data_IF_577313835735
#
_entry.id   IF_577313835735
#
_cell.length_a   1.000
_cell.length_b   1.000
_cell.length_c   1.000
_cell.angle_alpha   90.00
_cell.angle_beta   90.00
_cell.angle_gamma   90.00
#
_symmetry.space_group_name_H-M   'P 1'
#
loop_
_entity.id
_entity.type
_entity.pdbx_description
1 polymer ?
#
# COMPACT_ATOMS: atom_id res chain seq x y z
N UNK A 1 54.96 -13.05 -6.03
CA UNK A 1 54.00 -13.92 -5.92
C UNK A 1 53.01 -13.59 -4.94
N UNK A 2 52.34 -12.89 -6.02
CA UNK A 2 51.06 -12.43 -5.16
C UNK A 2 49.99 -13.28 -5.49
N UNK A 3 49.13 -14.35 -4.61
CA UNK A 3 47.85 -15.10 -4.59
C UNK A 3 46.63 -14.34 -4.60
N UNK A 4 45.99 -14.38 -5.41
CA UNK A 4 44.47 -13.82 -5.39
C UNK A 4 43.68 -14.72 -5.00
N UNK A 5 42.98 -14.74 -4.05
CA UNK A 5 42.25 -15.41 -3.10
C UNK A 5 40.72 -15.03 -4.08
N UNK A 6 40.18 -15.74 -4.70
CA UNK A 6 38.48 -15.85 -5.16
C UNK A 6 37.89 -15.53 -3.97
N UNK A 7 37.09 -14.07 -4.21
CA UNK A 7 36.10 -13.78 -2.83
C UNK A 7 34.73 -14.62 -3.51
N UNK A 8 34.16 -15.73 -3.15
CA UNK A 8 33.06 -16.31 -3.20
C UNK A 8 31.69 -15.90 -3.00
N UNK A 9 31.48 -14.72 -2.83
CA UNK A 9 30.02 -13.93 -2.67
C UNK A 9 28.84 -15.01 -2.62
N UNK A 10 28.03 -14.63 -1.33
CA UNK A 10 26.72 -15.62 -1.61
C UNK A 10 25.98 -15.36 -2.79
N UNK A 11 25.70 -16.38 -3.83
CA UNK A 11 24.33 -15.84 -4.58
C UNK A 11 23.15 -15.29 -4.01
N UNK A 12 23.40 -13.91 -3.79
CA UNK A 12 21.75 -13.93 -3.64
C UNK A 12 20.45 -13.58 -4.78
N UNK A 13 20.07 -14.59 -4.37
CA UNK A 13 18.64 -14.57 -5.42
C UNK A 13 17.60 -13.96 -4.66
N UNK A 14 17.23 -12.84 -6.12
CA UNK A 14 16.28 -11.80 -5.85
C UNK A 14 15.10 -12.55 -6.55
N UNK A 15 14.67 -13.54 -5.68
CA UNK A 15 13.52 -14.15 -5.70
C UNK A 15 12.43 -13.15 -4.58
N UNK A 16 11.64 -12.74 -6.09
CA UNK A 16 10.87 -11.69 -5.62
C UNK A 16 9.43 -12.65 -5.12
N UNK A 17 8.20 -12.18 -4.22
CA UNK A 17 7.25 -12.87 -4.08
C UNK A 17 6.43 -12.81 -5.02
N UNK A 18 5.40 -13.82 -5.18
CA UNK A 18 4.56 -13.69 -6.58
C UNK A 18 3.93 -12.11 -6.90
N UNK A 19 3.75 -11.80 -8.42
CA UNK A 19 3.35 -10.26 -8.40
C UNK A 19 2.34 -10.45 -7.68
N UNK A 20 2.00 -9.02 -7.04
CA UNK A 20 0.61 -8.50 -6.39
C UNK A 20 -0.29 -8.30 -7.18
N UNK A 21 -1.22 -9.15 -7.24
CA UNK A 21 -2.50 -8.48 -8.39
C UNK A 21 -2.68 -7.37 -7.55
N UNK A 22 -2.59 -6.29 -7.89
CA UNK A 22 -3.43 -4.91 -7.12
C UNK A 22 -4.82 -4.55 -7.58
N UNK A 23 -5.00 -5.19 -9.17
CA UNK A 23 -6.01 -4.40 -9.55
C UNK A 23 -7.54 -5.92 -10.35
N UNK A 24 -7.68 -6.54 -8.82
CA UNK A 24 -8.73 -7.38 -8.73
C UNK A 24 -9.76 -6.35 -8.27
N UNK A 25 -10.93 -7.03 -9.97
CA UNK A 25 -12.10 -5.83 -9.34
C UNK A 25 -12.99 -6.25 -8.56
N UNK A 26 -13.07 -7.59 -8.03
CA UNK A 26 -13.43 -8.17 -7.08
C UNK A 26 -13.70 -7.47 -5.95
N UNK A 27 -14.41 -7.43 -4.87
CA UNK A 27 -15.30 -7.14 -3.66
C UNK A 27 -15.05 -7.88 -2.65
N UNK A 28 -14.03 -7.63 -1.20
CA UNK A 28 -14.27 -8.21 -0.41
C UNK A 28 -15.17 -9.49 -0.03
N UNK A 29 -15.93 -9.20 -0.36
CA UNK A 29 -17.64 -10.55 -0.64
C UNK A 29 -18.49 -10.04 0.87
N UNK A 30 -19.69 -10.15 0.99
CA UNK A 30 -20.58 -9.58 1.67
C UNK A 30 -20.52 -9.97 3.09
N UNK A 31 -20.72 -8.67 3.82
CA UNK A 31 -20.21 -8.58 4.93
C UNK A 31 -18.91 -8.65 5.87
N UNK A 32 -18.06 -8.74 4.72
CA UNK A 32 -16.73 -9.08 4.92
C UNK A 32 -16.22 -7.52 5.16
N UNK A 33 -14.73 -7.39 5.53
CA UNK A 33 -14.01 -6.50 6.23
C UNK A 33 -12.57 -6.98 5.26
N UNK A 34 -11.83 -6.15 4.55
CA UNK A 34 -10.30 -6.04 4.41
C UNK A 34 -9.66 -4.92 4.96
N UNK A 35 -8.62 -5.30 6.02
CA UNK A 35 -7.71 -3.96 6.31
C UNK A 35 -6.57 -4.47 6.15
N UNK A 36 -5.79 -2.88 5.25
CA UNK A 36 -4.78 -3.16 5.44
C UNK A 36 -3.74 -1.87 5.82
N UNK A 37 -2.61 -2.42 6.35
CA UNK A 37 -2.09 -1.13 7.30
C UNK A 37 -0.18 -0.89 6.13
N UNK A 38 0.25 0.14 5.99
CA UNK A 38 1.59 0.57 5.32
C UNK A 38 2.44 1.24 5.87
N UNK A 39 3.64 1.07 5.74
CA UNK A 39 3.83 2.23 6.34
C UNK A 39 4.78 3.10 5.09
N UNK A 40 4.31 4.21 4.73
CA UNK A 40 4.87 4.60 3.20
C UNK A 40 5.86 6.22 3.97
N UNK A 41 6.78 6.42 3.11
CA UNK A 41 8.00 7.19 3.56
C UNK A 41 7.81 7.90 1.71
N UNK A 42 7.98 9.87 2.05
CA UNK A 42 8.40 10.36 0.78
C UNK A 42 9.52 11.36 1.11
N UNK A 43 10.53 11.40 0.10
CA UNK A 43 11.28 12.06 0.61
C UNK A 43 11.30 13.17 -1.21
N UNK A 44 11.06 14.64 -1.10
CA UNK A 44 11.26 15.52 -1.82
C UNK A 44 12.49 16.44 -1.54
N UNK A 45 13.01 17.03 -2.72
CA UNK A 45 13.87 18.18 -1.72
C UNK A 45 13.24 19.19 -1.00
N UNK A 46 14.42 19.04 0.08
CA UNK A 46 14.26 19.86 1.47
C UNK A 46 12.35 19.32 2.17
N UNK A 47 11.77 17.93 2.26
CA UNK A 47 10.64 17.95 2.64
C UNK A 47 11.12 15.92 2.76
N UNK A 48 10.51 15.40 3.89
CA UNK A 48 10.06 14.06 4.29
C UNK A 48 9.39 14.30 5.06
N UNK A 49 8.27 13.00 4.59
CA UNK A 49 6.69 12.70 5.13
C UNK A 49 6.94 11.31 5.31
N UNK A 50 6.14 10.94 6.67
CA UNK A 50 5.79 9.50 6.84
C UNK A 50 4.61 9.41 7.32
N UNK A 51 3.91 8.30 6.39
CA UNK A 51 2.93 8.08 6.82
C UNK A 51 2.63 6.90 7.68
N UNK A 52 1.88 6.61 9.24
CA UNK A 52 2.89 5.65 9.68
C UNK A 52 1.55 5.17 11.31
N UNK A 53 1.30 4.28 11.03
CA UNK A 53 0.72 3.33 9.74
C UNK A 53 -0.39 4.08 8.84
N UNK A 54 -0.45 4.35 7.20
CA UNK A 54 -1.39 4.15 6.34
C UNK A 54 -2.07 3.40 6.68
N UNK A 55 -3.84 4.03 6.80
CA UNK A 55 -4.91 2.55 6.92
C UNK A 55 -5.42 2.63 5.96
N UNK A 56 -5.75 1.60 5.60
CA UNK A 56 -7.30 1.55 4.57
C UNK A 56 -8.04 0.11 4.80
N UNK A 57 -9.27 0.75 4.86
CA UNK A 57 -10.39 -0.19 5.19
C UNK A 57 -11.17 -0.21 4.15
N UNK A 58 -11.64 -1.76 3.43
CA UNK A 58 -12.48 -1.80 2.34
C UNK A 58 -13.95 -3.07 3.67
N UNK A 59 -15.06 -2.75 2.89
CA UNK A 59 -15.87 -3.68 3.48
C UNK A 59 -16.91 -4.06 2.40
N UNK A 60 -17.08 -4.94 2.32
CA UNK A 60 -18.14 -5.23 1.27
C UNK A 60 -19.56 -5.62 1.68
N UNK A 61 -20.33 -5.13 0.82
CA UNK A 61 -22.10 -4.93 1.09
C UNK A 61 -22.16 -5.89 -0.09
N UNK A 62 -22.99 -6.96 -0.05
CA UNK A 62 -23.33 -7.82 -0.92
C UNK A 62 -21.72 -8.26 -1.87
N UNK A 63 -22.05 -8.90 -3.00
CA UNK A 63 -21.22 -9.65 -3.88
C UNK A 63 -20.51 -8.20 -4.85
N UNK A 64 -20.90 -7.20 -4.56
CA UNK A 64 -20.72 -5.78 -5.84
C UNK A 64 -20.52 -4.65 -5.46
N UNK A 65 -20.82 -4.59 -3.62
CA UNK A 65 -20.67 -3.12 -3.37
C UNK A 65 -19.27 -3.32 -2.29
N UNK A 66 -18.36 -1.91 -2.37
CA UNK A 66 -17.55 -2.15 -1.87
C UNK A 66 -17.40 -0.88 -1.27
N UNK A 67 -17.57 -0.42 -0.11
CA UNK A 67 -17.29 0.53 0.85
C UNK A 67 -15.54 1.09 1.24
N UNK A 68 -14.80 2.25 0.79
CA UNK A 68 -13.52 2.41 1.44
C UNK A 68 -13.33 3.36 2.26
N UNK A 69 -12.55 3.43 3.37
CA UNK A 69 -11.87 4.55 4.39
C UNK A 69 -10.77 4.30 4.12
N UNK A 70 -9.85 5.13 4.12
CA UNK A 70 -8.25 5.42 3.53
C UNK A 70 -8.17 7.24 4.83
N UNK A 71 -6.96 6.57 5.82
CA UNK A 71 -5.94 7.59 6.52
C UNK A 71 -5.05 7.42 6.94
N UNK A 72 -4.29 8.80 7.51
CA UNK A 72 -3.19 7.90 7.99
C UNK A 72 -3.04 9.32 9.22
N UNK A 73 -2.15 9.19 10.15
CA UNK A 73 -0.90 9.75 10.70
C UNK A 73 0.10 10.23 10.28
N UNK A 74 0.23 11.79 9.86
CA UNK A 74 1.40 11.81 9.17
C UNK A 74 2.46 12.82 10.08
N UNK A 75 3.69 12.30 9.82
CA UNK A 75 5.52 12.98 10.03
C UNK A 75 5.50 14.16 8.86
N UNK A 76 5.61 15.41 8.99
CA UNK A 76 6.19 16.36 8.05
C UNK A 76 7.27 16.65 8.28
N UNK A 77 8.01 16.97 7.23
CA UNK A 77 9.69 17.59 8.14
C UNK A 77 9.98 18.15 6.82
N UNK A 78 10.00 19.37 7.05
CA UNK A 78 10.97 20.37 6.00
C UNK A 78 12.24 21.18 6.94
N UNK A 79 13.02 21.37 5.63
CA UNK A 79 14.18 22.00 5.96
C UNK A 79 13.90 23.33 6.91
N UNK A 80 14.55 23.76 7.89
CA UNK A 80 14.27 25.03 8.66
C UNK A 80 12.86 25.53 9.57
N UNK A 81 12.36 24.08 9.72
CA UNK A 81 11.37 24.01 10.48
C UNK A 81 11.48 22.58 11.11
N UNK A 82 10.78 22.98 12.46
CA UNK A 82 10.65 21.52 13.38
C UNK A 82 9.69 20.30 12.70
N UNK A 83 9.54 19.25 13.18
CA UNK A 83 8.82 18.11 12.24
C UNK A 83 7.20 18.45 12.97
N UNK A 84 6.14 18.40 12.18
CA UNK A 84 4.90 18.41 11.96
C UNK A 84 3.88 17.03 12.27
N UNK A 85 3.71 16.91 13.11
CA UNK A 85 2.44 15.53 12.97
C UNK A 85 1.16 16.06 12.55
N UNK A 86 0.12 15.53 11.88
CA UNK A 86 -0.79 16.05 11.45
C UNK A 86 -1.71 14.06 11.26
N UNK A 87 -2.75 14.86 10.70
CA UNK A 87 -3.48 13.35 9.94
C UNK A 87 -3.55 13.88 8.55
N UNK A 88 -3.22 12.66 7.76
CA UNK A 88 -3.65 12.65 6.13
C UNK A 88 -4.92 13.03 6.16
N UNK A 89 -5.14 13.44 4.37
CA UNK A 89 -6.90 13.64 4.13
C UNK A 89 -7.16 12.09 4.31
N UNK A 90 -8.60 12.42 5.09
CA UNK A 90 -9.64 11.77 4.87
C UNK A 90 -10.21 11.11 3.93
N UNK A 91 -9.77 9.73 3.40
CA UNK A 91 -11.05 9.68 2.23
C UNK A 91 -11.84 7.89 2.12
N UNK A 92 -12.97 8.44 1.58
CA UNK A 92 -13.86 7.27 1.76
C UNK A 92 -14.35 7.59 0.14
N UNK A 93 -14.41 5.99 -0.14
CA UNK A 93 -14.66 5.41 -1.77
C UNK A 93 -15.71 4.83 -1.91
N UNK A 94 -16.64 4.71 -3.18
CA UNK A 94 -17.41 3.17 -3.49
C UNK A 94 -17.10 2.83 -4.57
N UNK A 95 -17.02 1.57 -4.74
CA UNK A 95 -16.80 0.74 -5.66
C UNK A 95 -17.91 0.03 -5.88
N UNK A 96 -18.41 -0.06 -7.51
CA UNK A 96 -19.38 -0.89 -7.70
C UNK A 96 -18.89 -1.63 -8.56
N UNK A 97 -19.28 -3.46 -8.62
CA UNK A 97 -19.24 -3.98 -9.69
C UNK A 97 -20.38 -4.65 -10.49
N UNK A 98 -20.45 -3.42 -11.44
CA UNK A 98 -21.38 -3.76 -12.51
C UNK A 98 -21.67 -5.23 -13.69
N UNK A 99 -20.17 -5.26 -14.04
CA UNK A 99 -20.20 -6.62 -14.91
C UNK A 99 -19.78 -7.97 -14.06
N UNK A 100 -19.79 -9.15 -14.31
CA UNK A 100 -19.36 -10.54 -14.05
C UNK A 100 -18.35 -11.02 -15.18
N UNK A 101 -17.25 -11.53 -14.83
CA UNK A 101 -16.62 -12.49 -16.18
C UNK A 101 -17.58 -13.47 -16.30
N UNK A 102 -18.23 -14.02 -15.36
CA UNK A 102 -19.02 -15.52 -15.99
C UNK A 102 -20.30 -15.10 -16.65
N UNK A 103 -20.87 -13.79 -16.86
CA UNK A 103 -21.77 -13.93 -17.79
C UNK A 103 -21.65 -13.08 -18.97
N UNK A 104 -20.23 -12.57 -18.97
CA UNK A 104 -19.85 -11.79 -20.66
C UNK A 104 -19.13 -12.50 -21.66
N UNK A 105 -19.63 -14.05 -21.28
CA UNK A 105 -19.21 -15.72 -22.72
C UNK A 105 -20.26 -16.00 -22.73
#
# INVERSE_FOLDING_TARGET
MFALFPFCGPRAHAQGGPPMITDDPETPGNGKFEINLAVAFERRPHEISLDVPAIDINYGWGDRIQLTLQTAPVLLKRSGHGPIGGLRGTETALKWRFLDEETAG
#
